data_IF_387370566375
#
_entry.id   IF_387370566375
#
_cell.length_a   1.000
_cell.length_b   1.000
_cell.length_c   1.000
_cell.angle_alpha   90.00
_cell.angle_beta   90.00
_cell.angle_gamma   90.00
#
_symmetry.space_group_name_H-M   'P 1'
#
loop_
_entity.id
_entity.type
_entity.pdbx_description
1 polymer ?
#
# COMPACT_ATOMS: atom_id res chain seq x y z
N UNK A 1 -0.57 6.37 -4.17
CA UNK A 1 -0.83 5.60 -2.99
C UNK A 1 -2.05 5.53 -1.95
N UNK A 2 -1.77 6.47 -0.96
CA UNK A 2 -3.00 6.68 -0.34
C UNK A 2 -4.47 7.05 -0.72
N UNK A 3 -4.02 8.06 -1.76
CA UNK A 3 -5.57 8.49 -2.47
C UNK A 3 -6.06 7.34 -2.98
N UNK A 4 -5.15 6.27 -4.03
CA UNK A 4 -5.86 5.55 -5.24
C UNK A 4 -6.34 4.21 -3.53
N UNK A 5 -5.51 3.73 -2.69
CA UNK A 5 -5.78 3.05 -1.41
C UNK A 5 -7.26 3.17 -0.93
N UNK A 6 -7.31 4.32 -0.76
CA UNK A 6 -8.21 4.62 0.67
C UNK A 6 -9.66 4.57 -0.18
N UNK A 7 -9.78 5.29 -1.75
CA UNK A 7 -10.86 5.03 -2.65
C UNK A 7 -10.92 3.57 -3.20
N UNK A 8 -10.48 2.90 -2.82
CA UNK A 8 -10.80 1.43 -3.49
C UNK A 8 -11.47 0.66 -2.60
N UNK A 9 -10.78 0.80 -1.17
CA UNK A 9 -11.33 -0.22 0.16
C UNK A 9 -12.98 0.95 0.22
N UNK A 10 -12.71 1.37 0.22
CA UNK A 10 -14.66 2.49 0.41
C UNK A 10 -15.32 1.98 -0.84
N UNK A 11 -14.72 1.39 -2.48
CA UNK A 11 -15.19 0.89 -3.17
C UNK A 11 -15.65 -0.30 -2.93
N UNK A 12 -14.79 -1.27 -2.07
CA UNK A 12 -15.30 -2.72 -1.83
C UNK A 12 -16.18 -2.94 -0.53
N UNK A 13 -17.40 -1.76 -0.47
CA UNK A 13 -18.32 -2.33 0.83
C UNK A 13 -17.89 -2.10 2.64
N UNK A 14 -16.36 -1.87 2.00
CA UNK A 14 -15.56 -1.61 3.85
C UNK A 14 -16.36 -0.79 4.51
N UNK A 15 -16.53 -0.47 5.62
CA UNK A 15 -17.05 0.39 6.23
C UNK A 15 -15.76 1.50 7.17
N UNK A 16 -15.24 2.34 6.27
CA UNK A 16 -14.26 2.93 6.34
C UNK A 16 -14.31 4.27 7.40
N UNK A 17 -15.89 5.02 7.41
CA UNK A 17 -16.28 5.55 8.65
C UNK A 17 -15.92 5.35 9.69
N UNK A 18 -16.68 4.11 10.17
CA UNK A 18 -16.47 3.15 11.51
C UNK A 18 -14.79 3.05 11.75
N UNK A 19 -14.34 2.47 11.24
CA UNK A 19 -12.79 2.46 11.55
C UNK A 19 -11.90 3.90 11.36
N UNK A 20 -12.26 5.00 10.84
CA UNK A 20 -12.09 6.20 11.45
C UNK A 20 -12.06 6.75 12.99
N UNK A 21 -13.10 6.70 12.91
CA UNK A 21 -13.86 6.91 14.20
C UNK A 21 -13.54 5.73 15.81
N UNK A 22 -12.70 5.04 15.33
CA UNK A 22 -12.36 3.68 16.08
C UNK A 22 -13.25 2.71 16.42
N UNK A 23 -14.57 2.79 15.75
CA UNK A 23 -15.43 1.97 16.32
C UNK A 23 -15.08 0.31 15.58
N UNK A 24 -14.54 0.50 14.84
CA UNK A 24 -13.99 -1.02 14.28
C UNK A 24 -12.69 -0.75 13.96
N UNK A 25 -12.04 -1.95 14.30
CA UNK A 25 -10.34 -1.79 14.18
C UNK A 25 -10.09 -2.02 12.29
N UNK A 26 -9.24 -1.77 11.82
CA UNK A 26 -8.26 -1.64 10.40
C UNK A 26 -6.87 -2.00 10.89
N UNK A 27 -6.98 -3.61 10.16
CA UNK A 27 -5.19 -4.11 10.08
C UNK A 27 -4.28 -3.72 9.13
N UNK A 28 -3.36 -2.93 9.05
CA UNK A 28 -2.95 -2.80 7.79
C UNK A 28 -1.33 -2.79 7.95
N UNK A 29 -0.96 -3.42 6.92
CA UNK A 29 0.29 -3.63 6.73
C UNK A 29 1.09 -2.41 5.72
N UNK A 30 2.32 -2.13 6.52
CA UNK A 30 3.44 -0.91 5.62
C UNK A 30 4.36 -1.97 5.30
N UNK A 31 5.17 -2.51 3.64
CA UNK A 31 6.57 -3.25 4.01
C UNK A 31 7.00 -1.97 3.13
N UNK A 32 8.34 -1.37 3.64
CA UNK A 32 8.99 -0.53 3.55
C UNK A 32 8.52 0.88 5.10
N UNK A 33 9.80 1.06 5.21
CA UNK A 33 9.14 2.08 6.69
C UNK A 33 9.75 3.85 5.85
N UNK A 34 11.05 3.61 5.50
CA UNK A 34 11.67 4.65 4.97
C UNK A 34 11.84 5.63 6.25
N UNK A 35 10.75 7.31 6.37
CA UNK A 35 10.71 7.44 7.40
C UNK A 35 9.75 7.64 8.36
N UNK A 36 8.64 6.62 7.54
CA UNK A 36 7.27 6.52 8.77
C UNK A 36 6.27 7.38 8.35
N UNK A 37 6.57 8.31 7.76
CA UNK A 37 5.33 8.85 6.72
C UNK A 37 3.86 8.32 6.93
N UNK A 38 3.95 7.33 5.66
CA UNK A 38 2.88 6.59 5.44
C UNK A 38 2.03 6.15 6.96
N UNK A 39 2.79 5.22 7.47
CA UNK A 39 2.10 4.35 8.52
C UNK A 39 2.16 5.51 9.07
N UNK A 40 2.64 6.00 9.85
CA UNK A 40 2.24 7.25 10.60
C UNK A 40 0.64 8.42 10.42
N UNK A 41 0.74 8.67 9.06
CA UNK A 41 -0.43 9.49 8.44
C UNK A 41 -1.76 8.54 8.28
N UNK A 42 -1.71 7.14 7.92
CA UNK A 42 -2.68 6.04 8.57
C UNK A 42 -3.33 6.17 10.09
N UNK A 43 -2.07 5.95 10.95
CA UNK A 43 -2.55 6.27 12.17
C UNK A 43 -2.92 7.23 12.65
N UNK A 44 -2.54 8.14 12.01
CA UNK A 44 -2.88 9.65 12.84
C UNK A 44 -4.76 9.80 11.95
N UNK A 45 -4.85 9.55 10.81
CA UNK A 45 -6.46 10.15 10.17
C UNK A 45 -7.47 8.76 10.50
N UNK A 46 -7.03 7.75 10.82
CA UNK A 46 -7.72 6.53 11.08
C UNK A 46 -7.70 5.95 12.49
N UNK A 47 -8.63 6.31 13.34
CA UNK A 47 -8.53 6.19 15.31
C UNK A 47 -8.23 4.26 15.20
N UNK A 48 -9.22 3.67 14.21
CA UNK A 48 -9.13 2.30 14.34
C UNK A 48 -7.88 1.49 13.87
N UNK A 49 -7.20 1.78 13.26
CA UNK A 49 -6.24 1.80 11.92
C UNK A 49 -5.26 1.11 13.21
N UNK A 50 -4.51 -0.29 13.31
CA UNK A 50 -3.67 -1.23 14.35
C UNK A 50 -2.43 -1.51 12.31
N UNK A 51 -1.52 -0.60 12.72
CA UNK A 51 -0.44 -0.10 11.72
C UNK A 51 0.58 -1.41 11.84
N UNK A 52 0.77 -2.28 11.22
CA UNK A 52 2.41 -3.33 11.56
C UNK A 52 3.18 -2.64 10.22
N UNK A 53 4.43 -2.22 10.57
CA UNK A 53 5.72 -1.92 9.87
C UNK A 53 6.84 -2.82 9.54
N UNK A 54 7.12 -3.21 8.04
CA UNK A 54 8.43 -4.12 8.23
C UNK A 54 9.58 -3.52 7.69
N UNK A 55 10.37 -3.27 8.10
CA UNK A 55 11.56 -2.76 7.47
C UNK A 55 12.85 -3.79 7.84
N UNK A 56 13.55 -3.92 6.31
CA UNK A 56 14.64 -4.85 6.52
C UNK A 56 16.16 -4.10 7.49
N UNK A 57 16.15 -2.55 7.17
CA UNK A 57 17.30 -1.83 7.29
C UNK A 57 17.38 -1.67 8.80
N UNK A 58 17.75 -1.95 9.72
CA UNK A 58 18.28 -0.98 11.30
C UNK A 58 18.56 0.22 11.11
N UNK A 59 19.33 0.47 9.89
CA UNK A 59 19.75 1.82 9.84
C UNK A 59 18.98 2.93 9.38
N UNK A 60 17.98 2.53 8.83
CA UNK A 60 17.12 3.10 8.16
C UNK A 60 15.81 3.55 9.74
N UNK A 61 15.72 2.01 10.28
CA UNK A 61 14.56 2.42 11.76
C UNK A 61 15.07 3.18 12.53
N UNK A 62 16.61 3.45 12.82
CA UNK A 62 17.22 3.77 13.65
C UNK A 62 17.42 5.42 13.41
N UNK A 63 17.37 5.81 11.85
CA UNK A 63 17.63 7.25 11.18
C UNK A 63 16.30 7.53 11.22
N UNK A 64 15.13 6.85 11.13
CA UNK A 64 14.06 7.28 11.40
C UNK A 64 13.21 8.23 12.52
N UNK A 65 13.68 7.00 13.79
CA UNK A 65 13.64 7.20 15.43
C UNK A 65 14.50 8.98 15.72
N UNK A 66 15.82 8.63 15.46
CA UNK A 66 16.22 9.52 15.62
C UNK A 66 16.47 10.87 14.94
N UNK A 67 16.49 11.26 13.95
CA UNK A 67 16.55 12.34 13.19
C UNK A 67 15.01 12.52 12.79
N UNK A 68 13.92 12.01 12.46
CA UNK A 68 12.55 12.38 11.94
C UNK A 68 11.83 12.04 13.06
N UNK A 69 12.00 11.71 14.08
CA UNK A 69 11.21 11.35 15.49
C UNK A 69 10.36 10.35 15.15
N UNK A 70 10.16 9.61 14.36
CA UNK A 70 9.26 8.53 14.50
C UNK A 70 9.24 7.60 16.02
N UNK A 71 7.70 7.59 16.26
CA UNK A 71 7.73 6.83 17.58
C UNK A 71 8.80 5.37 17.89
N UNK A 72 9.57 6.03 19.17
CA UNK A 72 10.73 4.82 19.09
C UNK A 72 10.28 3.83 19.82
N UNK A 73 8.71 3.85 20.59
CA UNK A 73 7.71 2.83 21.96
C UNK A 73 7.13 1.92 20.22
N UNK A 74 7.34 2.64 19.39
CA UNK A 74 6.32 1.81 17.69
C UNK A 74 7.59 0.21 17.70
N UNK A 75 8.32 0.18 18.27
CA UNK A 75 9.56 -1.05 18.15
C UNK A 75 8.96 -2.53 18.41
N UNK A 76 8.99 -3.36 17.71
CA UNK A 76 8.92 -4.58 18.44
C UNK A 76 10.19 -5.60 17.96
N UNK A 77 9.91 -6.02 19.39
CA UNK A 77 11.60 -6.56 19.68
C UNK A 77 10.83 -8.31 19.13
N UNK A 78 11.89 -9.03 18.37
CA UNK A 78 11.87 -10.64 18.22
C UNK A 78 11.19 -11.32 18.85
N UNK A 79 11.07 -11.30 20.24
CA UNK A 79 10.35 -11.60 21.07
C UNK A 79 8.50 -11.51 20.80
N UNK A 80 8.18 -11.08 20.09
CA UNK A 80 6.49 -10.31 19.79
C UNK A 80 5.96 -8.97 20.65
N UNK A 81 6.70 -8.74 21.73
CA UNK A 81 6.30 -7.63 22.48
C UNK A 81 7.16 -6.66 22.32
N UNK A 82 6.42 -5.42 22.54
CA UNK A 82 7.21 -3.89 22.38
C UNK A 82 8.41 -4.10 22.81
N UNK A 83 9.67 -3.40 22.13
CA UNK A 83 11.17 -3.38 23.10
C UNK A 83 11.35 -2.51 23.99
N UNK A 84 10.26 -1.25 24.05
CA UNK A 84 10.32 -0.51 25.74
C UNK A 84 8.55 -0.90 26.03
N UNK A 85 8.60 -1.47 26.71
CA UNK A 85 7.41 -1.70 27.91
C UNK A 85 6.55 -0.44 28.21
N UNK A 86 6.94 0.73 28.09
CA UNK A 86 5.94 1.51 28.09
C UNK A 86 6.92 2.93 27.57
N UNK A 87 5.66 3.70 26.90
CA UNK A 87 6.30 4.67 26.12
C UNK A 87 6.72 6.18 26.91
N UNK A 88 7.78 6.75 26.40
CA UNK A 88 8.18 7.92 27.16
C UNK A 88 7.55 8.67 26.98
N UNK A 89 7.96 9.60 28.08
CA UNK A 89 6.55 11.41 28.01
C UNK A 89 6.74 12.12 26.62
N UNK A 90 7.97 11.99 25.68
CA UNK A 90 7.68 12.89 24.63
C UNK A 90 6.97 11.72 23.78
N UNK A 91 6.70 10.85 23.45
CA UNK A 91 5.85 10.01 23.14
C UNK A 91 4.87 9.88 23.23
N UNK A 92 4.34 10.23 24.47
CA UNK A 92 2.75 10.71 24.87
C UNK A 92 2.28 11.64 24.59
N UNK A 93 3.30 13.00 24.88
CA UNK A 93 3.13 14.52 24.38
C UNK A 93 2.63 14.62 23.02
N UNK A 94 3.58 13.90 22.09
CA UNK A 94 3.71 14.10 20.55
C UNK A 94 2.82 13.11 20.06
N UNK A 95 2.20 11.89 20.16
CA UNK A 95 1.54 11.30 19.69
C UNK A 95 0.51 10.96 19.90
N UNK A 96 0.13 11.23 21.64
CA UNK A 96 -1.15 10.97 21.65
C UNK A 96 -2.00 9.74 21.57
N UNK A 97 -1.24 8.44 21.71
CA UNK A 97 -1.71 7.52 21.15
C UNK A 97 -1.29 6.76 20.07
N UNK A 98 -1.20 7.60 19.49
CA UNK A 98 -1.15 7.22 17.60
C UNK A 98 0.27 5.93 18.44
N UNK A 99 1.36 6.24 18.95
CA UNK A 99 2.51 5.38 18.64
C UNK A 99 2.40 3.95 19.72
N UNK A 100 0.75 3.69 19.73
CA UNK A 100 0.17 2.15 20.36
C UNK A 100 -0.30 1.65 19.74
N UNK A 101 -0.68 2.24 18.78
CA UNK A 101 -1.20 1.38 17.75
C UNK A 101 0.21 1.18 16.32
N UNK A 102 0.73 1.84 16.06
CA UNK A 102 1.81 1.63 15.45
C UNK A 102 3.14 0.31 16.05
N UNK A 103 3.31 -0.57 15.23
CA UNK A 103 4.09 -2.14 15.32
C UNK A 103 5.14 -2.01 14.03
N UNK A 104 6.30 -1.63 14.64
CA UNK A 104 7.47 -1.43 13.85
C UNK A 104 8.07 -2.71 13.95
N UNK A 105 8.49 -3.80 12.78
CA UNK A 105 9.09 -5.24 12.96
C UNK A 105 10.79 -5.01 11.79
N UNK A 106 11.57 -5.09 12.91
CA UNK A 106 12.94 -5.03 11.84
C UNK A 106 12.73 -6.62 11.48
N UNK A 107 12.28 -6.84 10.39
CA UNK A 107 12.35 -7.96 9.90
C UNK A 107 11.86 -7.88 7.70
N UNK A 108 12.79 -8.94 7.44
CA UNK A 108 12.47 -9.09 6.17
C UNK A 108 10.57 -9.35 5.87
N UNK A 109 10.46 -9.10 4.61
CA UNK A 109 9.16 -8.76 4.58
C UNK A 109 8.49 -10.07 4.13
N UNK A 110 9.21 -11.25 3.37
CA UNK A 110 9.00 -12.58 3.02
C UNK A 110 8.88 -13.57 4.47
N UNK A 111 10.01 -13.28 5.06
CA UNK A 111 9.86 -13.86 6.85
C UNK A 111 8.53 -13.31 7.01
N UNK A 112 7.78 -11.76 7.62
CA UNK A 112 7.07 -11.56 8.04
C UNK A 112 5.62 -11.90 8.07
N UNK A 113 5.52 -12.39 6.74
CA UNK A 113 4.22 -12.40 6.16
C UNK A 113 3.88 -14.20 6.03
N UNK A 114 4.73 -14.87 6.10
CA UNK A 114 5.01 -15.95 6.38
C UNK A 114 4.63 -16.10 7.93
N UNK A 115 5.12 -15.42 8.78
CA UNK A 115 5.34 -15.46 10.32
C UNK A 115 3.81 -15.19 10.94
N UNK A 116 3.09 -14.24 10.02
CA UNK A 116 2.04 -13.60 10.83
C UNK A 116 1.14 -14.48 10.57
N UNK A 117 -0.10 -14.20 11.72
CA UNK A 117 -1.37 -14.64 11.41
C UNK A 117 -2.19 -14.07 11.21
N UNK A 118 -1.84 -12.60 11.04
CA UNK A 118 -3.15 -11.57 11.28
C UNK A 118 -3.38 -11.37 9.44
N UNK A 119 -4.79 -11.19 9.74
CA UNK A 119 -5.69 -10.72 8.20
C UNK A 119 -5.50 -9.18 8.14
N UNK A 120 -5.44 -8.97 6.95
CA UNK A 120 -5.19 -7.30 6.44
C UNK A 120 -6.09 -6.84 5.43
N UNK A 121 -6.65 -5.67 6.15
CA UNK A 121 -7.86 -5.03 5.11
C UNK A 121 -7.20 -4.48 4.38
N UNK A 122 -5.50 -3.57 4.39
CA UNK A 122 -4.97 -2.82 3.72
C UNK A 122 -3.45 -3.21 3.59
N UNK A 123 -3.12 -3.84 2.41
CA UNK A 123 -1.33 -3.28 2.79
C UNK A 123 -0.98 -2.55 1.35
N UNK A 124 0.35 -1.76 1.48
CA UNK A 124 0.69 -0.62 1.73
C UNK A 124 2.44 -1.26 1.31
N UNK A 125 3.17 -1.40 0.00
CA UNK A 125 4.19 -1.65 -0.84
C UNK A 125 4.82 -0.60 -0.73
N UNK A 126 5.55 0.11 0.09
CA UNK A 126 6.83 1.14 -0.40
C UNK A 126 7.84 0.85 -0.16
N UNK A 127 9.01 -0.34 -0.89
CA UNK A 127 9.93 -0.99 -0.51
C UNK A 127 10.90 -0.72 -1.80
N UNK A 128 11.56 -0.34 -1.80
CA UNK A 128 13.03 -0.60 -3.08
C UNK A 128 14.50 -1.14 -1.82
N UNK A 129 15.19 -1.62 -2.81
CA UNK A 129 16.60 -1.75 -2.63
C UNK A 129 17.52 -0.45 -3.20
N UNK A 130 18.71 -0.93 -2.52
CA UNK A 130 19.45 0.25 -2.54
C UNK A 130 19.43 0.71 -4.45
N UNK A 131 19.27 0.41 -4.95
CA UNK A 131 19.60 0.99 -6.55
C UNK A 131 18.17 1.44 -6.71
N UNK A 132 16.81 1.38 -6.01
CA UNK A 132 15.91 1.95 -6.12
C UNK A 132 14.94 0.98 -7.08
N UNK A 133 15.33 -0.39 -6.85
CA UNK A 133 14.62 -1.51 -7.65
C UNK A 133 13.50 -1.81 -6.48
N UNK A 134 12.57 -2.21 -7.44
CA UNK A 134 11.53 -2.79 -6.76
C UNK A 134 11.57 -4.36 -6.47
N UNK A 135 12.28 -4.97 -5.12
CA UNK A 135 12.58 -6.47 -5.25
C UNK A 135 12.20 -7.21 -6.15
N UNK A 136 12.87 -8.35 -6.93
CA UNK A 136 11.91 -9.38 -7.54
C UNK A 136 11.14 -10.20 -6.61
N UNK A 137 11.61 -10.66 -5.68
CA UNK A 137 11.24 -11.78 -4.67
C UNK A 137 10.18 -11.16 -3.87
N UNK A 138 9.46 -10.20 -4.29
CA UNK A 138 8.38 -9.32 -4.07
C UNK A 138 7.21 -9.71 -4.86
N UNK A 139 7.64 -9.54 -5.94
CA UNK A 139 6.67 -10.09 -6.93
C UNK A 139 6.93 -11.11 -8.17
N UNK A 140 7.74 -11.91 -7.78
CA UNK A 140 7.79 -12.85 -8.82
C UNK A 140 6.36 -13.78 -8.38
N UNK A 141 6.06 -14.20 -9.23
CA UNK A 141 4.60 -15.35 -8.99
C UNK A 141 4.73 -16.06 -8.15
N UNK A 142 5.70 -16.95 -8.34
CA UNK A 142 6.14 -18.32 -7.91
C UNK A 142 7.10 -18.06 -6.44
N UNK A 143 7.12 -16.56 -6.05
CA UNK A 143 7.42 -16.48 -4.72
C UNK A 143 6.46 -16.80 -3.41
N UNK A 144 7.29 -17.23 -2.50
CA UNK A 144 6.49 -17.71 -0.95
C UNK A 144 5.69 -16.59 -0.66
N UNK A 145 6.72 -15.26 -0.55
CA UNK A 145 5.77 -14.05 -0.25
C UNK A 145 4.52 -13.88 -1.01
N UNK A 146 4.26 -13.77 -1.71
CA UNK A 146 3.58 -12.95 -3.26
C UNK A 146 1.90 -14.20 -2.76
N UNK A 147 2.40 -15.34 -2.72
CA UNK A 147 1.70 -16.50 -1.99
C UNK A 147 0.75 -16.01 -0.70
N UNK A 148 1.69 -15.82 0.07
CA UNK A 148 1.50 -15.68 1.48
C UNK A 148 0.63 -14.39 1.88
N UNK A 149 1.13 -13.37 1.10
CA UNK A 149 0.12 -12.06 1.00
C UNK A 149 -1.22 -11.86 0.89
N UNK A 150 -1.45 -13.00 -0.32
CA UNK A 150 -2.90 -13.23 -0.33
C UNK A 150 -3.42 -14.30 0.29
N UNK A 151 -2.83 -15.13 1.13
CA UNK A 151 -3.53 -16.04 2.31
C UNK A 151 -3.71 -14.67 3.55
N UNK A 152 -2.92 -13.66 3.40
CA UNK A 152 -2.88 -12.75 4.41
C UNK A 152 -3.94 -11.45 4.27
N UNK A 153 -4.41 -11.49 3.37
CA UNK A 153 -5.16 -10.25 2.76
C UNK A 153 -6.74 -10.68 3.05
N UNK A 154 -7.74 -9.90 3.56
CA UNK A 154 -8.89 -10.08 3.62
C UNK A 154 -9.87 -10.45 2.84
N UNK A 155 -10.79 -11.93 2.71
CA UNK A 155 -10.93 -12.06 1.57
C UNK A 155 -12.06 -11.42 0.76
N UNK A 156 -12.99 -10.49 1.61
CA UNK A 156 -14.53 -9.69 0.68
C UNK A 156 -13.58 -8.63 0.24
N UNK A 157 -13.24 -7.50 1.07
CA UNK A 157 -12.30 -5.89 0.95
C UNK A 157 -10.79 -5.72 1.13
N UNK A 158 -9.98 -7.17 1.41
CA UNK A 158 -8.61 -6.89 0.88
C UNK A 158 -7.98 -6.11 0.15
N UNK A 159 -7.34 -4.72 0.49
CA UNK A 159 -6.80 -4.13 -0.70
C UNK A 159 -5.11 -3.99 -0.72
N UNK A 160 -4.46 -4.13 -1.72
CA UNK A 160 -2.91 -3.98 -2.04
C UNK A 160 -2.54 -2.74 -2.94
N UNK A 161 -1.83 -1.97 -2.25
CA UNK A 161 -1.39 -0.59 -2.83
C UNK A 161 -0.09 -0.85 -3.18
N UNK A 162 0.80 -1.32 -4.36
CA UNK A 162 2.18 -0.86 -4.66
C UNK A 162 2.76 0.68 -5.14
N UNK A 163 3.86 1.00 -4.57
CA UNK A 163 4.50 2.05 -4.82
C UNK A 163 5.47 1.11 -6.32
N UNK A 164 5.35 1.94 -7.62
CA UNK A 164 6.52 1.76 -8.83
C UNK A 164 7.00 2.81 -8.96
N UNK A 165 8.66 3.35 -9.32
CA UNK A 165 9.00 3.96 -10.01
C UNK A 165 8.48 4.03 -11.60
N UNK A 166 8.01 4.87 -11.96
CA UNK A 166 7.57 5.08 -13.23
C UNK A 166 9.06 4.19 -14.80
N UNK A 167 8.15 3.59 -15.68
CA UNK A 167 9.32 3.19 -16.16
C UNK A 167 10.31 4.05 -17.34
N UNK A 168 10.69 5.46 -16.48
CA UNK A 168 11.18 6.21 -17.54
C UNK A 168 12.56 5.90 -17.73
N UNK A 169 13.68 4.77 -17.53
CA UNK A 169 14.60 4.38 -17.27
C UNK A 169 15.24 2.90 -17.33
N UNK A 170 14.45 2.17 -18.04
CA UNK A 170 14.75 0.75 -17.77
C UNK A 170 15.27 0.98 -19.53
N UNK A 171 16.56 1.04 -20.01
CA UNK A 171 17.09 0.58 -21.08
C UNK A 171 16.76 -0.39 -21.56
N UNK A 172 16.57 -0.84 -22.62
CA UNK A 172 16.54 -2.03 -23.20
C UNK A 172 17.37 -2.76 -22.57
N UNK A 173 16.92 -4.34 -23.06
CA UNK A 173 18.10 -5.11 -22.77
C UNK A 173 19.82 -5.33 -23.63
N UNK A 174 19.60 -4.72 -24.41
CA UNK A 174 20.72 -4.19 -25.59
C UNK A 174 20.93 -3.05 -25.73
N UNK A 175 21.26 -2.38 -24.51
CA UNK A 175 22.02 -1.39 -24.19
C UNK A 175 21.62 -0.13 -24.78
N UNK A 176 19.97 -0.21 -26.42
CA UNK A 176 19.81 1.03 -26.72
C UNK A 176 18.80 1.76 -26.34
N UNK A 177 18.70 2.84 -26.34
CA UNK A 177 18.32 4.24 -25.74
C UNK A 177 16.60 3.52 -26.39
N UNK A 178 15.71 3.86 -25.15
CA UNK A 178 13.85 3.22 -25.35
C UNK A 178 13.78 4.75 -26.41
N UNK A 179 13.35 3.74 -28.09
CA UNK A 179 12.24 4.57 -28.92
C UNK A 179 11.97 5.79 -28.83
N UNK A 180 11.39 7.03 -29.02
CA UNK A 180 10.40 7.79 -28.80
C UNK A 180 9.43 7.24 -28.65
N UNK A 181 8.56 5.83 -29.25
CA UNK A 181 7.49 5.20 -29.06
C UNK A 181 7.64 4.41 -27.74
N UNK A 182 8.17 4.34 -27.06
CA UNK A 182 8.26 3.74 -25.42
C UNK A 182 7.91 4.68 -24.56
N UNK A 183 8.44 5.60 -24.53
CA UNK A 183 7.56 7.05 -24.16
C UNK A 183 6.40 7.29 -24.14
N UNK A 184 5.65 6.64 -25.19
CA UNK A 184 3.95 6.76 -25.43
C UNK A 184 2.99 5.60 -24.92
N UNK A 185 4.13 4.76 -24.61
CA UNK A 185 3.15 3.78 -23.63
C UNK A 185 2.91 4.88 -22.50
N UNK A 186 1.71 4.35 -21.78
CA UNK A 186 1.28 4.95 -20.88
C UNK A 186 1.13 3.57 -19.50
N UNK A 187 1.74 2.40 -20.02
CA UNK A 187 2.41 1.32 -18.39
C UNK A 187 3.68 1.18 -19.49
N UNK A 188 4.78 1.00 -18.91
CA UNK A 188 6.19 0.10 -19.52
C UNK A 188 5.91 -1.23 -19.00
N UNK A 189 7.11 -2.22 -19.78
CA UNK A 189 6.71 -3.64 -19.47
C UNK A 189 6.94 -4.22 -18.39
N UNK A 190 7.78 -3.57 -17.04
CA UNK A 190 8.46 -3.75 -16.19
C UNK A 190 6.92 -3.74 -15.08
N UNK A 191 6.17 -2.33 -15.09
CA UNK A 191 5.22 -2.15 -14.07
C UNK A 191 3.92 -3.13 -14.61
N UNK A 192 3.91 -3.51 -15.73
CA UNK A 192 2.60 -4.28 -16.34
C UNK A 192 2.70 -5.86 -15.93
N UNK A 193 4.25 -6.13 -15.93
CA UNK A 193 4.71 -7.27 -15.27
C UNK A 193 4.21 -7.46 -13.92
N UNK A 194 4.43 -6.47 -13.26
CA UNK A 194 4.30 -6.41 -11.46
C UNK A 194 2.68 -6.85 -11.62
N UNK A 195 1.93 -5.76 -12.16
CA UNK A 195 0.44 -5.98 -12.03
C UNK A 195 -0.30 -7.23 -12.47
N UNK A 196 0.22 -8.08 -13.26
CA UNK A 196 -0.34 -9.18 -13.68
C UNK A 196 0.30 -10.04 -12.58
N UNK A 197 1.16 -9.94 -12.13
CA UNK A 197 1.65 -10.92 -11.31
C UNK A 197 1.02 -11.03 -10.27
N UNK A 198 0.72 -9.76 -9.09
CA UNK A 198 -0.03 -9.52 -8.22
C UNK A 198 -1.66 -9.42 -9.03
N UNK A 199 -2.37 -9.06 -9.73
CA UNK A 199 -3.46 -9.72 -10.25
C UNK A 199 -3.70 -11.14 -10.09
N UNK A 200 -3.22 -12.04 -10.50
CA UNK A 200 -3.24 -13.55 -10.96
C UNK A 200 -3.17 -13.90 -9.88
N UNK A 201 -2.25 -13.81 -9.18
CA UNK A 201 -2.03 -14.19 -7.43
C UNK A 201 -2.65 -13.86 -6.30
N UNK A 202 -3.32 -13.03 -6.46
CA UNK A 202 -4.01 -12.36 -5.16
C UNK A 202 -5.41 -12.39 -5.69
N UNK A 203 -5.94 -12.28 -6.78
CA UNK A 203 -7.12 -13.00 -7.29
C UNK A 203 -7.70 -13.95 -7.77
N UNK A 204 -7.16 -14.95 -8.42
CA UNK A 204 -7.24 -15.80 -8.47
C UNK A 204 -8.42 -16.22 -9.42
N UNK A 205 -9.26 -17.55 -9.50
CA UNK A 205 -10.32 -17.76 -10.11
C UNK A 205 -11.91 -17.57 -9.54
N UNK A 206 -11.60 -16.51 -8.26
CA UNK A 206 -12.29 -16.62 -7.57
C UNK A 206 -14.37 -15.31 -7.50
N UNK A 207 -15.03 -15.44 -7.19
CA UNK A 207 -16.21 -15.25 -7.44
C UNK A 207 -16.15 -13.32 -7.28
N UNK A 208 -15.71 -12.99 -6.44
CA UNK A 208 -16.09 -11.51 -6.10
C UNK A 208 -15.49 -10.74 -7.29
N UNK A 209 -15.96 -9.57 -7.38
CA UNK A 209 -15.58 -8.63 -8.80
C UNK A 209 -13.99 -8.17 -8.62
N UNK A 210 -13.13 -8.60 -9.05
CA UNK A 210 -11.57 -8.51 -8.46
C UNK A 210 -11.46 -7.28 -9.56
N UNK A 211 -10.74 -6.51 -8.73
CA UNK A 211 -9.96 -5.10 -9.68
C UNK A 211 -8.78 -4.83 -9.40
N UNK A 212 -7.74 -4.67 -10.78
CA UNK A 212 -6.61 -4.60 -10.69
C UNK A 212 -6.50 -3.66 -11.52
N UNK A 213 -5.40 -2.11 -11.07
CA UNK A 213 -5.23 -1.06 -11.82
C UNK A 213 -4.02 -0.54 -11.09
N UNK A 214 -3.61 0.24 -12.47
CA UNK A 214 -2.45 1.25 -12.20
C UNK A 214 -2.98 3.11 -11.85
N UNK A 215 -2.50 3.51 -11.32
CA UNK A 215 -2.50 5.26 -11.46
C UNK A 215 -1.07 5.67 -11.37
N UNK A 216 -0.96 6.36 -12.81
CA UNK A 216 0.40 7.10 -12.74
C UNK A 216 0.51 8.71 -12.48
N UNK A 217 1.71 9.04 -11.72
CA UNK A 217 1.86 11.06 -11.49
C UNK A 217 2.74 11.19 -11.79
N UNK A 218 2.75 11.23 -13.09
CA UNK A 218 4.64 11.67 -14.00
C UNK A 218 4.69 12.47 -13.33
N UNK A 219 4.61 14.23 -12.89
CA UNK A 219 5.39 15.12 -12.69
C UNK A 219 5.67 14.49 -10.80
N UNK A 220 6.06 13.11 -10.58
CA UNK A 220 6.71 12.85 -9.17
C UNK A 220 7.21 11.02 -9.99
N UNK A 221 7.16 11.39 -10.89
CA UNK A 221 7.74 9.92 -11.65
C UNK A 221 7.15 8.10 -11.17
N UNK A 222 5.95 8.48 -10.63
CA UNK A 222 5.68 7.64 -9.95
C UNK A 222 4.09 6.86 -10.63
N UNK A 223 4.37 5.80 -10.15
CA UNK A 223 2.88 5.03 -10.41
C UNK A 223 2.59 3.69 -9.27
N UNK A 224 0.93 4.03 -8.81
CA UNK A 224 0.51 3.34 -8.01
C UNK A 224 -0.10 2.33 -8.44
N UNK A 225 0.01 1.14 -8.35
CA UNK A 225 -0.64 -0.50 -8.50
C UNK A 225 -1.51 -0.91 -7.51
N UNK A 226 -2.97 -1.31 -7.61
CA UNK A 226 -3.97 -1.16 -6.63
C UNK A 226 -4.48 -2.68 -7.29
N UNK A 227 -4.27 -3.50 -6.50
CA UNK A 227 -5.42 -4.89 -6.68
C UNK A 227 -6.08 -5.02 -4.97
N UNK A 228 -7.41 -5.05 -5.38
CA UNK A 228 -8.66 -5.49 -4.47
C UNK A 228 -9.57 -6.41 -5.26
N UNK A 229 -9.57 -7.12 -3.65
CA UNK A 229 -10.84 -8.13 -3.90
C UNK A 229 -12.21 -8.16 -3.70
N UNK A 230 -12.83 -6.89 -3.33
CA UNK A 230 -14.02 -6.39 -3.30
C UNK A 230 -14.11 -5.29 -4.55
N UNK A 231 -15.01 -5.73 -5.77
CA UNK A 231 -15.25 -3.73 -6.03
C UNK A 231 -16.87 -3.65 -6.39
N UNK A 232 -17.50 -2.77 -5.74
CA UNK A 232 -18.80 -2.63 -5.52
C UNK A 232 -19.53 -3.31 -6.62
N UNK A 233 -20.77 -3.70 -6.23
CA UNK A 233 -22.24 -4.80 -6.93
C UNK A 233 -21.91 -4.26 -8.38
N UNK A 234 -21.25 -4.53 -9.37
CA UNK A 234 -21.27 -4.73 -10.63
C UNK A 234 -21.42 -6.18 -11.08
N UNK A 235 -22.57 -6.06 -11.46
CA UNK A 235 -23.08 -7.17 -11.71
C UNK A 235 -23.07 -7.38 -13.23
N UNK A 236 -22.06 -6.88 -14.22
CA UNK A 236 -21.57 -7.01 -15.23
C UNK A 236 -19.84 -6.82 -15.26
N UNK A 237 -19.88 -6.66 -16.78
CA UNK A 237 -18.15 -6.49 -17.11
C UNK A 237 -17.91 -5.27 -16.44
N UNK A 238 -16.40 -4.93 -15.83
CA UNK A 238 -15.87 -4.10 -15.36
C UNK A 238 -15.60 -2.91 -16.14
N UNK A 239 -16.87 -2.14 -17.02
CA UNK A 239 -16.15 -1.05 -17.56
C UNK A 239 -15.12 0.01 -16.92
N UNK A 240 -14.67 0.18 -17.71
CA UNK A 240 -12.73 1.27 -17.08
C UNK A 240 -13.50 2.42 -16.59
N UNK A 241 -14.50 3.40 -17.61
CA UNK A 241 -15.11 4.41 -16.95
C UNK A 241 -16.15 4.23 -15.89
N UNK A 242 -17.06 3.55 -15.87
CA UNK A 242 -17.72 3.05 -14.66
C UNK A 242 -16.57 3.02 -13.28
N UNK A 243 -15.36 2.08 -13.60
CA UNK A 243 -14.86 1.81 -12.57
C UNK A 243 -13.99 3.03 -11.76
N UNK A 244 -13.59 4.21 -13.07
CA UNK A 244 -12.80 5.53 -12.47
C UNK A 244 -13.91 6.68 -12.37
N UNK A 245 -15.41 6.35 -12.62
CA UNK A 245 -16.33 7.20 -11.89
C UNK A 245 -16.56 6.92 -10.38
N UNK A 246 -16.47 5.92 -10.13
CA UNK A 246 -16.56 4.90 -8.87
C UNK A 246 -15.33 5.33 -8.17
N UNK A 247 -14.11 5.22 -8.04
CA UNK A 247 -12.98 5.97 -7.58
C UNK A 247 -12.90 7.11 -7.30
N UNK A 248 -13.55 7.98 -8.45
CA UNK A 248 -13.67 9.28 -8.16
C UNK A 248 -14.51 9.89 -7.35
N UNK A 249 -15.63 9.15 -7.21
CA UNK A 249 -16.80 9.05 -6.24
C UNK A 249 -16.64 8.80 -4.59
N UNK A 250 -16.49 8.01 -4.46
CA UNK A 250 -15.14 7.48 -3.15
C UNK A 250 -14.16 8.44 -3.09
N UNK A 251 -12.96 8.86 -3.60
CA UNK A 251 -12.29 9.76 -3.50
C UNK A 251 -12.45 11.44 -2.68
N UNK A 252 -13.43 11.38 -2.99
CA UNK A 252 -14.47 12.61 -2.65
C UNK A 252 -15.11 12.60 -1.37
N UNK A 253 -15.55 11.26 -1.14
CA UNK A 253 -15.62 11.15 0.54
C UNK A 253 -14.97 10.87 1.49
N UNK A 254 -13.68 10.18 0.54
CA UNK A 254 -12.34 9.81 1.78
C UNK A 254 -12.00 11.50 2.06
N UNK A 255 -11.54 12.08 1.20
CA UNK A 255 -11.29 13.56 1.76
C UNK A 255 -11.91 14.04 2.30
N UNK A 256 -13.39 14.13 2.13
CA UNK A 256 -14.09 15.00 3.11
C UNK A 256 -14.11 14.34 4.48
N UNK A 257 -14.10 12.98 5.15
CA UNK A 257 -14.15 12.48 6.20
C UNK A 257 -13.20 12.24 6.68
N UNK A 258 -11.62 12.31 6.09
CA UNK A 258 -10.47 12.02 6.51
C UNK A 258 -9.89 13.86 6.43
N UNK A 259 -10.70 14.86 6.15
CA UNK A 259 -10.12 16.40 5.78
C UNK A 259 -8.68 16.34 5.76
N UNK A 260 -8.51 15.60 4.24
CA UNK A 260 -7.11 15.36 3.60
C UNK A 260 -7.02 16.58 2.98
N UNK A 261 -5.68 17.13 3.39
CA UNK A 261 -4.81 18.53 2.84
C UNK A 261 -4.56 18.43 1.39
N UNK A 262 -4.75 17.44 0.24
CA UNK A 262 -5.14 17.44 -0.69
C UNK A 262 -6.27 16.76 -1.38
N UNK A 263 -6.45 17.15 -2.60
CA UNK A 263 -7.17 16.43 -3.06
C UNK A 263 -6.83 14.93 -4.30
N UNK A 264 -7.99 14.15 -3.83
CA UNK A 264 -7.22 12.71 -3.93
C UNK A 264 -7.74 11.94 -5.88
N UNK A 265 -8.79 13.20 -5.86
CA UNK A 265 -9.30 13.24 -7.58
C UNK A 265 -8.25 13.65 -8.83
N UNK A 266 -7.33 14.84 -8.09
CA UNK A 266 -6.09 14.88 -9.22
C UNK A 266 -5.36 13.79 -9.41
N UNK A 267 -5.00 12.77 -8.38
CA UNK A 267 -3.82 11.93 -8.78
C UNK A 267 -4.67 10.80 -9.36
N UNK A 268 -6.28 10.32 -8.49
CA UNK A 268 -6.80 9.67 -9.64
C UNK A 268 -7.28 9.61 -11.25
N UNK A 269 -7.74 10.44 -11.66
CA UNK A 269 -8.37 11.11 -12.62
C UNK A 269 -7.18 11.18 -14.09
N UNK A 270 -5.80 10.55 -13.67
CA UNK A 270 -4.60 10.98 -14.19
C UNK A 270 -3.59 9.74 -14.17
N UNK A 271 -3.95 8.93 -15.52
CA UNK A 271 -2.73 8.21 -15.97
C UNK A 271 -3.15 6.85 -15.20
N UNK A 272 -4.84 6.67 -14.90
CA UNK A 272 -5.46 5.59 -14.74
C UNK A 272 -5.73 4.32 -16.09
N UNK A 273 -5.69 3.15 -15.54
CA UNK A 273 -5.44 1.88 -16.50
C UNK A 273 -5.93 0.54 -16.13
N UNK A 274 -6.63 -0.20 -16.50
CA UNK A 274 -6.66 -1.41 -15.96
C UNK A 274 -6.27 -2.15 -16.02
N UNK A 275 -5.44 -3.62 -15.21
CA UNK A 275 -4.67 -4.24 -15.25
C UNK A 275 -5.76 -5.34 -15.90
N UNK A 276 -5.00 -6.12 -17.23
CA UNK A 276 -5.79 -6.72 -18.01
C UNK A 276 -5.02 -8.50 -17.84
#
# INVERSE_FOLDING_TARGET
MISVGLASIASCNYDLKDAMLGKRSMNILCIGHGGGSLPLFLASKIQGAIVHIVEIDPIVISASIQAMGFPSFSVVAPSGGRLHPKPNRIDEVLWKGIHERLLLYESDAEKFILDTNNLYDMIFIDAYDGEDIFPYKLWDPDSAFLKALGNRLHPEHGTVVVNLHSDADILDVDGSVPSVLHQLLPMGKYVSGIGRAYKDVLLGNESSTPLAYTVSVPWVCNTSLVVCRGFGNTNGSLDRDMVLNTLISKSFEVENALSLPFSCMQYIKRGFILVD
#
